data_IF_940661306245
#
_entry.id   IF_940661306245
#
_cell.length_a   1.000
_cell.length_b   1.000
_cell.length_c   1.000
_cell.angle_alpha   90.00
_cell.angle_beta   90.00
_cell.angle_gamma   90.00
#
_symmetry.space_group_name_H-M   'P 1'
#
loop_
_entity.id
_entity.type
_entity.pdbx_description
1 polymer ?
#
# COMPACT_ATOMS: atom_id res chain seq x y z
N UNK A 1 14.02 25.99 -20.07
CA UNK A 1 13.64 24.40 -19.88
C UNK A 1 12.43 24.71 -20.41
N UNK A 2 12.08 24.18 -21.59
CA UNK A 2 10.13 24.06 -21.67
C UNK A 2 10.34 22.93 -20.98
N UNK A 3 9.01 23.28 -20.25
CA UNK A 3 8.26 22.72 -19.42
C UNK A 3 7.22 21.69 -20.58
N UNK A 4 6.83 20.65 -21.04
CA UNK A 4 6.23 20.52 -21.81
C UNK A 4 4.77 20.26 -20.71
N UNK A 5 3.95 21.75 -20.93
CA UNK A 5 2.99 22.11 -19.97
C UNK A 5 1.75 21.25 -20.64
N UNK A 6 1.01 20.57 -19.89
CA UNK A 6 -0.04 19.27 -20.47
C UNK A 6 -1.02 20.27 -21.09
N UNK A 7 -1.49 19.95 -21.83
CA UNK A 7 -2.74 21.02 -22.37
C UNK A 7 -3.96 20.37 -21.78
N UNK A 8 -5.29 21.74 -21.77
CA UNK A 8 -6.16 21.88 -20.69
C UNK A 8 -7.32 20.48 -21.04
N UNK A 9 -7.34 20.05 -22.20
CA UNK A 9 -7.87 18.83 -22.77
C UNK A 9 -7.91 17.43 -21.43
N UNK A 10 -6.13 17.61 -21.70
CA UNK A 10 -5.52 16.02 -21.17
C UNK A 10 -5.77 16.56 -19.39
N UNK A 11 -5.45 17.86 -18.91
CA UNK A 11 -5.89 17.98 -17.63
C UNK A 11 -7.21 17.89 -17.29
N UNK A 12 -7.78 18.27 -17.97
CA UNK A 12 -9.59 18.05 -17.32
C UNK A 12 -9.73 16.22 -17.63
N UNK A 13 -9.22 15.87 -18.98
CA UNK A 13 -9.19 13.77 -18.93
C UNK A 13 -8.97 12.98 -17.63
N UNK A 14 -7.57 13.74 -17.72
CA UNK A 14 -7.37 13.29 -15.95
C UNK A 14 -7.64 13.54 -14.87
N UNK A 15 -8.60 14.67 -14.69
CA UNK A 15 -9.28 15.05 -13.48
C UNK A 15 -10.54 13.94 -13.51
N UNK A 16 -11.17 14.50 -14.34
CA UNK A 16 -12.69 12.89 -15.31
C UNK A 16 -12.00 11.61 -14.29
N UNK A 17 -11.09 10.82 -15.36
CA UNK A 17 -10.69 9.36 -15.02
C UNK A 17 -10.12 9.45 -13.36
N UNK A 18 -9.37 10.19 -13.03
CA UNK A 18 -9.20 10.38 -11.09
C UNK A 18 -10.82 10.24 -10.49
N UNK A 19 -11.70 11.04 -10.66
CA UNK A 19 -12.91 10.86 -10.09
C UNK A 19 -13.69 9.60 -10.51
N UNK A 20 -13.99 8.90 -11.44
CA UNK A 20 -14.05 8.12 -11.35
C UNK A 20 -13.74 6.60 -11.05
N UNK A 21 -12.43 6.23 -11.17
CA UNK A 21 -11.45 5.77 -10.38
C UNK A 21 -12.06 5.68 -8.83
N UNK A 22 -11.74 7.34 -8.19
CA UNK A 22 -12.29 7.69 -7.09
C UNK A 22 -13.46 7.16 -6.44
N UNK A 23 -14.69 6.90 -7.50
CA UNK A 23 -16.08 6.54 -6.79
C UNK A 23 -15.93 5.02 -7.16
N UNK A 24 -15.45 4.36 -8.06
CA UNK A 24 -15.10 2.89 -7.96
C UNK A 24 -14.63 2.69 -6.49
N UNK A 25 -13.65 2.93 -6.56
CA UNK A 25 -12.52 2.59 -5.08
C UNK A 25 -13.36 3.33 -3.82
N UNK A 26 -14.33 3.78 -3.51
CA UNK A 26 -15.01 4.07 -2.74
C UNK A 26 -16.53 2.99 -2.49
N UNK A 27 -17.22 2.82 -3.50
CA UNK A 27 -18.37 2.10 -3.94
C UNK A 27 -17.54 0.36 -3.38
N UNK A 28 -16.58 0.00 -3.84
CA UNK A 28 -15.97 -1.36 -3.66
C UNK A 28 -15.59 -1.64 -2.32
N UNK A 29 -14.58 -0.61 -1.41
CA UNK A 29 -14.19 -0.75 -0.25
C UNK A 29 -14.85 -0.65 0.71
N UNK A 30 -16.68 0.10 0.46
CA UNK A 30 -17.19 0.16 1.35
C UNK A 30 -18.08 -0.97 1.21
N UNK A 31 -18.54 -1.45 -0.09
CA UNK A 31 -19.06 -2.43 -0.39
C UNK A 31 -18.09 -4.22 0.42
N UNK A 32 -16.86 -3.92 0.20
CA UNK A 32 -16.24 -5.13 1.13
C UNK A 32 -16.48 -4.80 2.72
N UNK A 33 -16.23 -3.82 3.09
CA UNK A 33 -16.15 -3.30 4.59
C UNK A 33 -17.41 -3.86 5.13
N UNK A 34 -18.55 -3.64 4.56
CA UNK A 34 -20.18 -4.04 4.37
C UNK A 34 -20.32 -5.43 4.52
N UNK A 35 -19.79 -6.11 3.43
CA UNK A 35 -19.77 -7.64 3.48
C UNK A 35 -18.95 -8.87 4.52
N UNK A 36 -17.60 -8.10 4.90
CA UNK A 36 -16.63 -8.61 5.63
C UNK A 36 -17.33 -8.84 7.27
N UNK A 37 -17.71 -10.61 7.14
CA UNK A 37 -17.87 -11.25 8.31
C UNK A 37 -17.01 -10.87 9.42
N UNK A 38 -17.26 -10.02 10.33
CA UNK A 38 -16.22 -9.94 11.24
C UNK A 38 -15.51 -11.22 12.31
N UNK A 39 -16.11 -12.10 11.87
CA UNK A 39 -16.07 -13.54 12.76
C UNK A 39 -14.99 -14.67 11.70
N UNK A 40 -14.75 -13.83 10.63
CA UNK A 40 -13.77 -14.59 10.00
C UNK A 40 -12.20 -14.36 10.09
N UNK A 41 -11.71 -14.29 11.23
CA UNK A 41 -10.49 -13.98 11.88
C UNK A 41 -9.31 -14.89 11.37
N UNK A 42 -8.23 -14.48 11.21
CA UNK A 42 -6.83 -15.23 11.14
C UNK A 42 -5.98 -14.53 12.29
N UNK A 43 -4.99 -15.41 12.75
CA UNK A 43 -4.91 -15.37 14.21
C UNK A 43 -3.56 -14.76 13.85
N UNK A 44 -3.09 -13.45 14.44
CA UNK A 44 -1.68 -13.33 14.93
C UNK A 44 -0.96 -13.54 15.51
N UNK A 45 0.08 -14.15 15.35
CA UNK A 45 0.95 -14.93 16.57
C UNK A 45 2.70 -14.14 16.84
N UNK A 46 3.30 -14.06 17.59
CA UNK A 46 4.55 -13.80 18.44
C UNK A 46 5.49 -15.18 18.71
N UNK A 47 6.87 -15.54 17.87
CA UNK A 47 7.06 -16.20 18.74
C UNK A 47 8.32 -15.96 19.35
N UNK A 48 8.01 -16.38 20.74
CA UNK A 48 8.99 -16.64 21.99
C UNK A 48 9.84 -17.43 21.87
N UNK A 49 11.51 -17.49 21.90
CA UNK A 49 12.16 -18.85 22.49
C UNK A 49 11.50 -19.27 24.02
N UNK A 50 11.35 -20.45 23.80
CA UNK A 50 11.38 -21.06 25.66
C UNK A 50 11.86 -22.59 25.07
N UNK A 51 12.73 -23.07 26.39
CA UNK A 51 13.07 -23.82 26.62
C UNK A 51 12.04 -25.07 26.45
N UNK A 52 12.68 -26.09 25.62
CA UNK A 52 12.31 -27.79 25.53
C UNK A 52 12.56 -28.43 26.49
N UNK A 53 12.64 -29.14 27.37
CA UNK A 53 13.29 -29.79 28.54
C UNK A 53 11.74 -31.05 28.55
N UNK A 54 10.67 -30.17 28.04
CA UNK A 54 9.34 -31.00 28.31
C UNK A 54 9.38 -31.58 27.03
N UNK A 55 10.30 -31.49 26.11
CA UNK A 55 10.80 -32.27 24.56
C UNK A 55 11.44 -32.92 24.53
N UNK A 56 12.10 -33.27 25.76
CA UNK A 56 13.13 -34.45 25.16
C UNK A 56 14.67 -33.54 24.97
N UNK A 57 14.71 -32.18 24.52
CA UNK A 57 15.60 -31.46 23.79
C UNK A 57 15.98 -30.38 24.76
N UNK A 58 17.18 -31.42 25.90
CA UNK A 58 17.44 -30.33 27.09
C UNK A 58 18.88 -29.63 26.34
N UNK A 59 18.68 -28.22 26.80
CA UNK A 59 19.79 -27.16 26.17
C UNK A 59 19.43 -26.69 24.72
N UNK A 60 18.19 -26.67 24.23
CA UNK A 60 17.68 -26.18 22.85
C UNK A 60 16.76 -25.52 23.61
N UNK A 61 16.60 -24.22 22.87
CA UNK A 61 15.07 -23.62 22.31
C UNK A 61 14.46 -23.80 21.44
N UNK A 62 13.21 -23.66 21.56
CA UNK A 62 12.07 -24.13 20.34
C UNK A 62 11.44 -22.83 20.44
N UNK A 63 10.39 -22.50 19.02
CA UNK A 63 9.66 -21.58 19.45
C UNK A 63 8.61 -21.75 19.71
N UNK A 64 7.95 -20.77 20.57
CA UNK A 64 6.23 -20.68 21.28
C UNK A 64 5.71 -20.05 21.02
N UNK A 65 4.98 -20.30 19.91
CA UNK A 65 4.08 -19.08 19.42
C UNK A 65 2.65 -18.92 20.48
N UNK A 66 3.25 -17.39 20.68
CA UNK A 66 2.20 -17.30 21.58
C UNK A 66 1.23 -16.04 20.57
N UNK A 67 -0.05 -16.15 20.70
CA UNK A 67 -1.04 -15.44 19.83
C UNK A 67 -1.61 -14.31 20.69
N UNK A 68 -1.35 -13.53 19.56
CA UNK A 68 -1.68 -11.28 20.17
C UNK A 68 -2.54 -11.17 19.54
N UNK A 69 -3.58 -11.59 18.15
CA UNK A 69 -4.77 -10.50 17.57
C UNK A 69 -5.50 -11.89 16.90
N UNK A 70 -6.80 -11.81 16.74
CA UNK A 70 -7.62 -12.31 15.75
C UNK A 70 -8.08 -11.16 14.77
N UNK A 71 -7.84 -11.08 13.42
CA UNK A 71 -8.12 -10.05 12.32
C UNK A 71 -8.63 -10.43 11.93
N UNK A 72 -9.91 -9.54 11.24
CA UNK A 72 -10.41 -10.35 10.06
C UNK A 72 -9.71 -9.57 8.71
N UNK A 73 -9.87 -10.88 8.13
CA UNK A 73 -8.59 -10.17 7.11
C UNK A 73 -9.37 -9.46 5.93
N UNK A 74 -10.65 -9.62 5.38
CA UNK A 74 -11.66 -8.88 4.31
C UNK A 74 -11.60 -7.33 4.83
N UNK A 75 -11.50 -7.00 5.64
CA UNK A 75 -10.88 -5.51 6.07
C UNK A 75 -9.37 -4.88 5.85
N UNK A 76 -8.74 -6.00 4.79
CA UNK A 76 -7.55 -5.41 4.51
C UNK A 76 -7.68 -4.99 3.04
N UNK A 77 -8.57 -6.08 2.40
CA UNK A 77 -9.08 -5.77 0.81
C UNK A 77 -9.75 -4.04 0.77
N UNK A 78 -10.80 -4.02 1.94
CA UNK A 78 -11.34 -2.69 2.25
C UNK A 78 -10.62 -1.39 2.52
N UNK A 79 -9.44 -1.35 3.16
CA UNK A 79 -8.63 -0.69 3.59
C UNK A 79 -7.50 0.31 2.49
N UNK A 80 -7.16 -1.15 1.65
CA UNK A 80 -6.33 -0.72 0.52
C UNK A 80 -6.97 -0.12 -0.79
N UNK A 81 -8.78 -0.52 -0.48
CA UNK A 81 -9.23 0.09 -1.79
C UNK A 81 -9.90 1.46 -1.44
N UNK A 82 -10.16 1.74 0.02
CA UNK A 82 -9.85 3.41 0.62
C UNK A 82 -8.95 3.69 0.23
N UNK A 83 -7.96 3.60 0.68
CA UNK A 83 -6.26 4.32 0.50
C UNK A 83 -6.30 4.85 -1.52
N UNK A 84 -6.39 4.34 -2.03
CA UNK A 84 -6.79 4.21 -3.26
C UNK A 84 -7.46 5.53 -4.10
N UNK A 85 -9.09 5.39 -3.60
CA UNK A 85 -10.18 6.05 -3.46
C UNK A 85 -9.36 7.93 -2.79
N UNK A 86 -8.70 7.74 -1.39
CA UNK A 86 -8.31 8.80 -0.76
C UNK A 86 -7.18 9.31 -2.11
N UNK A 87 -6.32 8.82 -2.63
CA UNK A 87 -5.60 9.11 -3.17
C UNK A 87 -6.11 9.67 -4.90
N UNK A 88 -7.31 9.31 -5.14
CA UNK A 88 -7.67 9.57 -6.74
C UNK A 88 -8.34 10.66 -6.40
N UNK A 89 -9.00 10.76 -4.90
CA UNK A 89 -10.00 11.60 -4.77
C UNK A 89 -9.13 13.30 -4.33
N UNK A 90 -8.08 12.98 -3.56
CA UNK A 90 -7.32 14.34 -3.15
C UNK A 90 -6.29 14.63 -4.27
N UNK A 91 -6.51 14.05 -5.50
CA UNK A 91 -5.80 14.52 -6.63
C UNK A 91 -6.23 15.56 -7.52
N UNK A 92 -7.67 15.69 -7.19
CA UNK A 92 -8.97 16.57 -7.94
C UNK A 92 -9.14 17.30 -7.49
N UNK A 93 -8.82 17.78 -6.11
CA UNK A 93 -9.39 18.73 -4.87
C UNK A 93 -8.24 20.12 -5.99
N UNK A 94 -9.16 21.12 -5.88
CA UNK A 94 -8.33 22.03 -6.18
C UNK A 94 -6.88 22.92 -5.81
N UNK A 95 -6.51 22.57 -4.58
CA UNK A 95 -5.21 23.09 -4.13
C UNK A 95 -3.67 21.56 -4.73
N UNK A 96 -4.32 20.53 -4.52
CA UNK A 96 -3.63 19.40 -4.88
C UNK A 96 -3.17 19.13 -6.39
N UNK A 97 -4.16 19.38 -7.12
CA UNK A 97 -4.43 19.01 -8.71
C UNK A 97 -3.41 20.04 -9.34
N UNK A 98 -3.50 21.34 -8.81
CA UNK A 98 -2.18 21.95 -9.54
C UNK A 98 -0.63 21.12 -9.48
N UNK A 99 -0.55 21.09 -8.09
CA UNK A 99 0.83 20.32 -7.48
C UNK A 99 0.52 18.77 -8.62
N UNK A 100 0.10 18.01 -8.71
CA UNK A 100 -0.21 16.77 -9.38
C UNK A 100 -0.18 16.74 -10.81
N UNK A 101 -0.53 18.13 -11.41
CA UNK A 101 -0.46 18.24 -12.99
C UNK A 101 0.95 18.55 -13.26
N UNK A 102 1.57 19.63 -12.57
CA UNK A 102 2.88 19.61 -12.30
C UNK A 102 4.04 18.95 -12.41
N UNK A 103 3.94 17.63 -11.80
CA UNK A 103 4.64 16.82 -11.32
C UNK A 103 4.27 15.91 -12.69
N UNK A 104 2.89 15.53 -13.21
CA UNK A 104 2.91 14.65 -14.32
C UNK A 104 3.70 15.98 -15.59
N UNK A 105 4.15 17.11 -15.41
CA UNK A 105 4.41 17.27 -16.49
C UNK A 105 6.09 17.50 -16.61
N UNK A 106 6.06 16.46 -15.65
CA UNK A 106 7.93 16.72 -15.04
C UNK A 106 7.80 14.72 -15.62
N UNK A 107 7.22 14.03 -16.04
CA UNK A 107 7.26 12.45 -16.00
C UNK A 107 7.33 12.03 -14.37
N UNK A 108 6.63 12.65 -13.56
CA UNK A 108 6.16 12.07 -12.11
C UNK A 108 5.36 11.78 -11.53
N UNK A 109 4.85 10.98 -11.28
CA UNK A 109 3.60 11.08 -10.01
C UNK A 109 4.21 10.22 -8.69
N UNK A 110 4.20 11.05 -8.12
CA UNK A 110 4.68 11.12 -6.36
C UNK A 110 3.68 10.69 -5.37
N UNK A 111 2.66 11.22 -5.77
CA UNK A 111 1.13 10.61 -5.21
C UNK A 111 1.00 9.38 -4.96
N UNK A 112 0.90 8.89 -6.33
CA UNK A 112 1.12 7.14 -7.19
C UNK A 112 1.83 6.38 -5.74
N UNK A 113 3.02 6.87 -5.83
CA UNK A 113 4.26 5.94 -5.33
C UNK A 113 4.38 6.19 -3.81
N UNK A 114 3.61 7.08 -3.41
CA UNK A 114 2.84 7.13 -1.92
C UNK A 114 2.09 6.61 -1.67
N UNK A 115 0.93 6.31 -2.39
CA UNK A 115 -0.76 5.69 -2.02
C UNK A 115 -0.11 4.47 -2.36
N UNK A 116 0.85 4.01 -3.50
CA UNK A 116 1.05 2.35 -3.77
C UNK A 116 2.21 2.03 -1.91
N UNK A 117 2.53 2.89 -1.78
CA UNK A 117 3.84 2.15 -0.56
C UNK A 117 2.92 1.43 0.62
N UNK A 118 1.69 2.46 0.67
CA UNK A 118 0.86 1.76 1.93
C UNK A 118 -0.25 0.84 1.38
N UNK A 119 -0.82 0.96 0.42
CA UNK A 119 -1.66 -0.08 -0.34
C UNK A 119 -1.08 -1.25 -1.01
N UNK A 120 0.03 -1.13 -1.44
CA UNK A 120 0.30 -2.23 -2.08
C UNK A 120 1.17 -3.00 -0.88
N UNK A 121 1.27 -2.51 -0.04
CA UNK A 121 2.20 -3.18 1.23
C UNK A 121 1.30 -4.03 2.18
N UNK A 122 -0.27 -3.34 2.73
CA UNK A 122 -1.06 -3.94 2.71
C UNK A 122 -1.91 -4.97 2.23
N UNK A 123 -2.01 -5.17 0.90
CA UNK A 123 -2.07 -6.08 -0.06
C UNK A 123 -1.42 -7.17 0.13
N UNK A 124 0.04 -7.05 0.19
CA UNK A 124 1.09 -8.47 0.16
C UNK A 124 0.28 -9.10 1.75
N UNK A 125 0.64 -8.04 2.25
CA UNK A 125 0.49 -8.57 4.14
C UNK A 125 -0.98 -9.65 3.77
N UNK A 126 -1.84 -9.04 3.63
CA UNK A 126 -3.37 -9.97 3.08
C UNK A 126 -3.20 -11.35 2.80
N UNK A 127 -2.25 -11.27 1.93
CA UNK A 127 -2.06 -12.29 0.74
C UNK A 127 -1.03 -12.90 1.01
N UNK A 128 0.52 -12.81 2.14
CA UNK A 128 0.99 -13.29 2.94
C UNK A 128 0.26 -14.43 3.92
N UNK A 129 -1.18 -13.85 4.73
CA UNK A 129 -2.18 -14.19 5.66
C UNK A 129 -2.94 -15.20 4.76
N UNK A 130 -3.63 -15.32 3.57
CA UNK A 130 -3.61 -16.09 2.96
C UNK A 130 -3.40 -17.14 2.68
N UNK A 131 -2.04 -17.10 2.44
CA UNK A 131 -0.83 -18.14 2.44
C UNK A 131 -0.37 -18.98 3.69
N UNK A 132 -0.67 -18.69 4.43
CA UNK A 132 -0.91 -18.86 5.91
C UNK A 132 0.52 -18.39 6.74
N UNK A 133 0.82 -17.55 6.53
CA UNK A 133 1.88 -16.41 6.86
C UNK A 133 1.12 -15.83 8.26
N UNK A 134 1.57 -16.18 9.67
CA UNK A 134 0.81 -15.91 10.77
C UNK A 134 2.24 -15.15 11.76
N UNK A 135 2.81 -15.02 11.57
CA UNK A 135 3.88 -14.60 12.48
C UNK A 135 4.35 -12.73 12.06
N UNK A 136 3.72 -12.14 13.05
CA UNK A 136 4.12 -10.30 12.99
C UNK A 136 5.01 -10.00 12.59
N UNK A 137 5.61 -10.95 12.77
CA UNK A 137 7.77 -9.99 12.48
C UNK A 137 7.52 -10.18 10.73
N UNK A 138 7.42 -11.26 10.51
CA UNK A 138 7.55 -11.51 9.16
C UNK A 138 6.37 -10.60 8.57
N UNK A 139 5.17 -10.29 9.04
CA UNK A 139 4.05 -9.50 7.98
C UNK A 139 4.46 -8.14 8.04
N UNK A 140 5.12 -7.78 9.31
CA UNK A 140 5.98 -6.46 9.12
C UNK A 140 7.13 -6.40 8.08
N UNK A 141 7.54 -7.21 8.17
CA UNK A 141 8.87 -7.59 7.07
C UNK A 141 8.58 -7.54 5.85
N UNK A 142 6.99 -8.10 5.46
CA UNK A 142 6.76 -7.98 3.65
C UNK A 142 5.95 -6.51 3.73
N UNK A 143 5.54 -6.04 4.55
CA UNK A 143 5.41 -4.35 4.30
C UNK A 143 6.07 -3.77 4.04
N UNK A 144 7.44 -3.86 5.26
CA UNK A 144 8.45 -2.74 4.85
C UNK A 144 8.88 -2.75 3.57
N UNK A 145 9.46 -3.79 2.95
CA UNK A 145 10.03 -4.39 2.24
C UNK A 145 9.34 -4.19 0.43
N UNK A 146 7.67 -4.13 0.74
CA UNK A 146 7.56 -4.03 -0.56
C UNK A 146 6.96 -1.90 -0.56
N UNK A 147 6.76 -2.06 0.58
CA UNK A 147 6.85 -0.19 0.73
C UNK A 147 8.18 0.69 0.41
N UNK A 148 9.46 -0.19 0.61
CA UNK A 148 10.74 -0.02 0.33
C UNK A 148 10.88 -0.17 -1.01
N UNK A 149 10.26 -1.33 -2.16
CA UNK A 149 10.38 -1.09 -3.47
C UNK A 149 9.15 0.50 -4.41
N UNK A 150 7.85 0.27 -3.59
CA UNK A 150 7.45 1.47 -4.14
C UNK A 150 7.82 3.18 -4.08
N UNK A 151 9.05 2.67 -2.54
CA UNK A 151 9.95 4.08 -2.75
C UNK A 151 10.73 4.56 -3.33
N UNK A 152 11.65 3.22 -3.57
CA UNK A 152 12.61 2.96 -4.89
C UNK A 152 11.92 3.63 -6.12
N UNK A 153 10.78 3.23 -6.32
CA UNK A 153 10.34 3.55 -7.91
C UNK A 153 9.77 5.04 -7.69
N UNK A 154 9.39 5.90 -6.98
CA UNK A 154 9.34 7.10 -6.64
C UNK A 154 10.50 7.57 -6.80
N UNK A 155 11.82 7.48 -5.94
CA UNK A 155 13.16 8.26 -6.05
C UNK A 155 13.39 7.98 -7.84
N UNK A 156 13.63 6.86 -8.42
CA UNK A 156 13.83 6.61 -9.91
C UNK A 156 13.23 7.78 -10.78
N UNK A 157 11.79 7.67 -10.23
CA UNK A 157 10.91 8.97 -11.06
C UNK A 157 11.83 10.11 -10.82
N UNK A 158 11.58 10.57 -9.57
CA UNK A 158 12.67 11.99 -8.80
C UNK A 158 13.78 12.38 -9.52
N UNK A 159 14.60 11.26 -9.78
CA UNK A 159 15.93 11.16 -9.80
C UNK A 159 16.64 11.39 -11.52
N UNK A 160 15.49 10.80 -12.40
CA UNK A 160 15.66 10.45 -13.80
C UNK A 160 14.78 11.78 -14.31
N UNK A 161 13.75 12.08 -13.73
CA UNK A 161 13.17 13.36 -14.09
C UNK A 161 14.02 14.89 -14.42
N UNK A 162 15.05 14.77 -13.24
CA UNK A 162 16.18 15.74 -13.44
C UNK A 162 17.21 15.66 -14.18
N UNK A 163 17.24 14.82 -14.76
CA UNK A 163 18.60 14.27 -15.49
C UNK A 163 17.96 14.44 -17.19
N UNK A 164 16.36 14.01 -17.44
CA UNK A 164 15.70 14.33 -19.22
C UNK A 164 15.61 15.95 -18.88
N UNK A 165 15.17 16.62 -17.48
CA UNK A 165 14.94 17.78 -17.93
C UNK A 165 16.54 18.71 -18.24
N UNK A 166 17.64 18.16 -18.07
CA UNK A 166 18.94 18.85 -18.48
C UNK A 166 19.37 18.44 -19.52
N UNK A 167 18.89 18.16 -20.85
CA UNK A 167 18.97 17.53 -21.99
C UNK A 167 20.27 16.81 -22.01
N UNK A 168 20.53 15.70 -21.20
CA UNK A 168 22.03 15.28 -21.14
C UNK A 168 21.28 13.89 -20.89
#
# INVERSE_FOLDING_TARGET
IEMNDLDAGRKRRLRIWNFITALIHLITGVAIAGLTDRKNTYPWYVNFPTDASERGTEGFLVPAPKKVADIAVGYFSSVFLLLAFLDHFLVILPGINGLYNRQLAQNQNQFRWTEYSFSASIMHVEIAMLSGVSDIHLLFAIFGLTAITMVFGGIFESVNSKIRGTGK
#
